data_IF_811014626131
#
_entry.id   IF_811014626131
#
_cell.length_a   1.000
_cell.length_b   1.000
_cell.length_c   1.000
_cell.angle_alpha   90.00
_cell.angle_beta   90.00
_cell.angle_gamma   90.00
#
_symmetry.space_group_name_H-M   'P 1'
#
loop_
_entity.id
_entity.type
_entity.pdbx_description
1 polymer ?
#
# COMPACT_ATOMS: atom_id res chain seq x y z
N UNK A 1 19.99 18.45 -4.56
CA UNK A 1 18.67 17.39 -6.13
C UNK A 1 19.64 15.91 -5.95
N UNK A 2 18.33 14.96 -5.83
CA UNK A 2 18.53 14.01 -6.32
C UNK A 2 17.21 13.75 -7.15
N UNK A 3 18.35 13.48 -8.90
CA UNK A 3 17.61 13.37 -9.70
C UNK A 3 17.05 11.68 -9.53
N UNK A 4 15.71 11.96 -9.58
CA UNK A 4 15.07 10.17 -9.29
C UNK A 4 14.71 9.87 -10.59
N UNK A 5 16.09 9.01 -11.22
CA UNK A 5 16.05 7.89 -12.09
C UNK A 5 15.12 7.41 -12.31
N UNK A 6 14.28 7.62 -13.32
CA UNK A 6 13.17 6.63 -13.55
C UNK A 6 13.18 5.44 -14.53
N UNK A 7 13.63 3.99 -13.90
CA UNK A 7 13.72 2.96 -14.75
C UNK A 7 12.81 3.24 -16.26
N UNK A 8 13.68 3.31 -17.60
CA UNK A 8 13.30 3.29 -19.01
C UNK A 8 13.05 1.27 -18.58
N UNK A 9 12.02 0.88 -18.00
CA UNK A 9 11.27 -0.04 -18.36
C UNK A 9 10.71 -0.41 -19.75
N UNK A 10 11.56 -0.78 -20.31
CA UNK A 10 11.02 -1.92 -21.86
C UNK A 10 9.87 -2.60 -21.01
N UNK A 11 8.78 -2.26 -20.84
CA UNK A 11 7.53 -3.11 -21.10
C UNK A 11 6.97 -3.42 -22.21
N UNK A 12 7.36 -4.61 -22.86
CA UNK A 12 6.50 -5.44 -23.38
C UNK A 12 5.00 -5.24 -23.10
N UNK A 13 4.07 -4.76 -24.02
CA UNK A 13 3.11 -4.36 -23.70
C UNK A 13 1.75 -5.63 -24.68
N UNK A 14 0.97 -6.85 -24.29
CA UNK A 14 0.70 -7.36 -25.26
C UNK A 14 -0.11 -6.01 -25.94
N UNK A 15 0.36 -6.23 -27.52
CA UNK A 15 -0.23 -5.57 -28.10
C UNK A 15 -1.96 -6.01 -28.53
N UNK A 16 -3.14 -5.95 -28.67
CA UNK A 16 -4.38 -6.44 -28.55
C UNK A 16 -4.25 -5.58 -29.34
N UNK A 17 -4.47 -5.90 -30.84
CA UNK A 17 -5.25 -5.63 -32.25
C UNK A 17 -6.26 -5.41 -32.35
N UNK A 18 -6.41 -3.76 -32.26
CA UNK A 18 -7.94 -3.14 -32.99
C UNK A 18 -7.35 -2.69 -34.52
N UNK A 19 -8.17 -3.20 -35.23
CA UNK A 19 -8.61 -2.68 -36.98
C UNK A 19 -9.48 -2.02 -36.94
N UNK A 20 -9.07 -0.97 -37.47
CA UNK A 20 -10.07 -0.12 -37.62
C UNK A 20 -10.16 1.99 -37.94
N UNK A 21 -9.52 2.20 -38.92
CA UNK A 21 -9.53 3.54 -39.78
C UNK A 21 -9.06 4.86 -39.20
N UNK A 22 -8.26 5.11 -40.00
CA UNK A 22 -7.25 6.83 -40.12
C UNK A 22 -8.06 7.80 -40.38
N UNK A 23 -8.16 8.51 -38.66
CA UNK A 23 -8.35 9.95 -38.53
C UNK A 23 -7.25 10.50 -36.98
N UNK A 24 -6.32 10.70 -37.38
CA UNK A 24 -5.27 11.50 -36.44
C UNK A 24 -5.32 10.41 -35.40
N UNK A 25 -4.41 10.06 -35.12
CA UNK A 25 -4.28 9.40 -33.48
C UNK A 25 -4.69 9.93 -32.05
N UNK A 26 -5.85 9.97 -31.77
CA UNK A 26 -6.38 10.29 -30.54
C UNK A 26 -5.71 9.80 -29.45
N UNK A 27 -4.79 10.90 -28.54
CA UNK A 27 -4.21 10.41 -27.54
C UNK A 27 -4.61 11.17 -26.35
N UNK A 28 -4.49 10.54 -25.08
CA UNK A 28 -3.98 11.52 -23.64
C UNK A 28 -3.12 11.68 -23.79
N UNK A 29 -2.81 13.06 -23.40
CA UNK A 29 -1.37 13.50 -23.00
C UNK A 29 -0.85 12.96 -21.58
N UNK A 30 0.54 13.22 -20.96
CA UNK A 30 0.96 13.00 -19.94
C UNK A 30 -0.15 13.84 -18.56
N UNK A 31 -0.49 13.17 -17.46
CA UNK A 31 -0.82 14.30 -16.63
C UNK A 31 -1.36 13.66 -15.84
N UNK A 32 -0.78 14.51 -14.39
CA UNK A 32 -0.35 14.21 -12.84
C UNK A 32 -2.32 14.28 -12.11
N UNK A 33 -2.49 13.41 -11.78
CA UNK A 33 -3.89 13.57 -10.73
C UNK A 33 -3.55 14.19 -9.25
N UNK A 34 -4.43 14.24 -8.79
CA UNK A 34 -4.98 14.95 -7.58
C UNK A 34 -3.86 14.49 -6.22
N UNK A 35 -3.56 12.91 -6.73
CA UNK A 35 -2.97 12.17 -5.68
C UNK A 35 -1.02 12.32 -6.16
N UNK A 36 -0.79 12.70 -7.11
CA UNK A 36 0.73 13.32 -7.72
C UNK A 36 0.83 12.21 -8.30
N UNK A 37 0.10 11.25 -8.75
CA UNK A 37 0.60 9.84 -9.47
C UNK A 37 0.45 10.37 -11.26
N UNK A 38 1.64 10.35 -11.63
CA UNK A 38 1.99 10.38 -13.69
C UNK A 38 1.95 9.42 -14.12
N UNK A 39 0.27 9.61 -15.22
CA UNK A 39 0.49 8.85 -16.27
C UNK A 39 0.93 9.53 -17.12
N UNK A 40 1.59 8.27 -17.99
CA UNK A 40 1.88 8.23 -19.34
C UNK A 40 1.36 8.75 -20.52
N UNK A 41 2.29 9.54 -21.72
CA UNK A 41 0.82 9.34 -22.62
C UNK A 41 0.21 8.05 -23.34
N UNK A 42 -1.06 8.32 -23.06
CA UNK A 42 -1.34 6.85 -24.01
C UNK A 42 -2.48 7.00 -25.42
N UNK A 43 -2.84 5.82 -26.50
CA UNK A 43 -3.51 5.94 -27.02
C UNK A 43 -5.18 5.94 -26.32
N UNK A 44 -6.06 6.41 -27.55
CA UNK A 44 -7.49 6.47 -26.83
C UNK A 44 -7.65 5.22 -26.79
N UNK A 45 -8.79 4.66 -25.89
CA UNK A 45 -9.12 3.76 -25.71
C UNK A 45 -8.57 2.66 -24.81
N UNK A 46 -7.02 3.08 -24.76
CA UNK A 46 -5.92 2.05 -23.40
C UNK A 46 -6.66 2.22 -22.10
N UNK A 47 -6.65 1.42 -21.37
CA UNK A 47 -6.40 0.84 -20.01
C UNK A 47 -5.08 1.41 -19.29
N UNK A 48 -5.11 2.00 -18.87
CA UNK A 48 -3.28 2.42 -17.82
C UNK A 48 -3.14 1.98 -16.83
N UNK A 49 -2.36 1.14 -15.93
CA UNK A 49 -2.09 0.70 -15.19
C UNK A 49 -0.69 1.24 -13.89
N UNK A 50 -0.89 1.84 -13.13
CA UNK A 50 -0.04 1.83 -12.09
C UNK A 50 -0.39 1.33 -10.92
N UNK A 51 0.98 1.25 -9.75
CA UNK A 51 0.83 0.71 -8.39
C UNK A 51 0.19 1.98 -7.80
N UNK A 52 -0.37 1.15 -6.44
CA UNK A 52 -1.04 2.36 -5.63
C UNK A 52 0.19 2.96 -4.83
N UNK A 53 0.16 4.15 -4.44
CA UNK A 53 1.40 5.24 -3.88
C UNK A 53 1.14 4.50 -2.63
N UNK A 54 2.73 4.68 -1.99
CA UNK A 54 3.19 3.60 -0.86
C UNK A 54 2.23 4.67 0.52
N UNK A 55 2.17 6.31 -0.06
CA UNK A 55 1.92 7.35 1.58
C UNK A 55 0.91 7.94 0.45
N UNK A 56 -0.36 8.03 1.20
CA UNK A 56 -1.31 9.55 0.80
C UNK A 56 -1.92 9.74 2.13
N UNK A 57 -2.15 11.32 2.08
CA UNK A 57 -2.57 12.16 3.37
C UNK A 57 -1.77 11.76 4.58
N UNK A 58 -0.41 11.05 4.58
CA UNK A 58 0.06 10.24 5.83
C UNK A 58 -0.52 9.03 6.14
N UNK A 59 -1.66 8.36 5.23
CA UNK A 59 -1.93 6.65 5.49
C UNK A 59 -1.10 6.12 4.49
N UNK A 60 -0.49 4.73 4.82
CA UNK A 60 0.13 3.69 4.61
C UNK A 60 -0.51 3.09 3.46
N UNK A 61 -0.35 2.68 2.21
CA UNK A 61 -1.61 2.04 1.76
C UNK A 61 -0.56 0.76 0.58
N UNK A 62 -1.43 -0.28 0.48
CA UNK A 62 -0.57 -1.40 -0.11
C UNK A 62 -0.47 -1.13 -1.75
N UNK A 63 1.30 -1.08 -1.94
CA UNK A 63 1.43 -0.67 -3.46
C UNK A 63 1.75 -2.10 -4.48
N UNK A 64 1.12 -3.42 -3.57
CA UNK A 64 1.39 -4.65 -4.10
C UNK A 64 -0.07 -4.26 -5.48
N UNK A 65 -1.28 -3.54 -4.45
CA UNK A 65 -2.08 -3.74 -5.65
C UNK A 65 -2.21 -1.96 -6.60
N UNK A 66 -3.18 -2.33 -7.80
CA UNK A 66 -2.77 -1.28 -8.61
C UNK A 66 -3.71 -0.60 -9.04
N UNK A 67 -3.77 0.55 -9.08
CA UNK A 67 -4.71 1.64 -10.04
C UNK A 67 -4.72 1.52 -11.34
N UNK A 68 -6.12 1.79 -11.69
CA UNK A 68 -6.42 1.79 -13.15
C UNK A 68 -7.28 2.83 -13.69
N UNK A 69 -6.63 3.58 -14.90
CA UNK A 69 -6.82 5.07 -15.41
C UNK A 69 -7.37 4.63 -17.26
N UNK A 70 -8.50 4.81 -17.49
CA UNK A 70 -8.80 4.64 -19.15
C UNK A 70 -7.79 5.91 -19.94
N UNK A 71 -7.86 5.92 -20.64
CA UNK A 71 -7.70 7.30 -21.82
C UNK A 71 -9.21 6.95 -22.95
N UNK A 72 -10.24 7.87 -22.47
CA UNK A 72 -11.40 7.58 -23.64
C UNK A 72 -11.16 7.88 -24.89
N UNK A 73 -11.81 7.25 -26.06
CA UNK A 73 -11.96 7.12 -27.12
C UNK A 73 -11.79 8.84 -27.92
N UNK A 74 -12.46 9.80 -27.12
CA UNK A 74 -12.21 10.86 -27.20
C UNK A 74 -11.13 11.49 -27.08
N UNK A 75 -10.23 11.11 -26.55
CA UNK A 75 -8.85 11.55 -26.64
C UNK A 75 -8.97 12.15 -24.94
N UNK A 76 -9.44 11.97 -24.14
CA UNK A 76 -9.29 12.59 -23.15
C UNK A 76 -9.48 11.64 -22.03
N UNK A 77 -8.68 12.02 -20.66
CA UNK A 77 -8.52 11.20 -19.48
C UNK A 77 -10.04 10.86 -18.79
N UNK A 78 -9.85 9.47 -18.48
CA UNK A 78 -11.47 9.21 -17.80
C UNK A 78 -11.11 10.62 -16.44
N UNK A 79 -12.25 11.06 -16.07
CA UNK A 79 -12.59 11.83 -14.86
C UNK A 79 -12.47 10.94 -13.39
N UNK A 80 -12.59 9.99 -13.76
CA UNK A 80 -12.59 8.85 -12.29
C UNK A 80 -11.73 7.78 -13.09
N UNK A 81 -10.51 7.80 -11.24
CA UNK A 81 -9.49 6.49 -11.53
C UNK A 81 -10.19 5.40 -10.60
N UNK A 82 -9.84 4.40 -11.00
CA UNK A 82 -10.24 3.17 -10.48
C UNK A 82 -9.35 2.36 -9.28
N UNK A 83 -9.21 3.40 -8.32
CA UNK A 83 -8.14 3.31 -7.12
C UNK A 83 -9.27 1.82 -6.00
N UNK A 84 -10.59 1.04 -6.55
CA UNK A 84 -11.17 0.59 -6.00
C UNK A 84 -9.57 -1.06 -5.41
N UNK A 85 -8.82 -1.42 -5.54
CA UNK A 85 -7.93 -2.24 -5.05
C UNK A 85 -6.89 -1.32 -4.24
N UNK A 86 -6.54 -0.31 -4.24
CA UNK A 86 -5.69 0.25 -3.41
C UNK A 86 -6.33 0.07 -1.93
N UNK A 87 -5.94 -0.65 -1.11
CA UNK A 87 -6.17 -1.11 0.44
C UNK A 87 -4.84 -0.40 1.67
N UNK A 88 -5.27 0.42 2.67
CA UNK A 88 -4.58 0.91 3.56
C UNK A 88 -4.24 -0.35 4.66
N UNK A 89 -2.49 -0.13 4.32
CA UNK A 89 -1.61 -0.99 5.02
C UNK A 89 -1.97 -1.00 6.93
N UNK A 90 -2.97 -0.18 7.12
CA UNK A 90 -4.17 -0.63 8.47
C UNK A 90 -3.87 -2.01 8.97
N UNK A 91 -3.89 -2.78 8.16
CA UNK A 91 -4.43 -4.37 8.78
C UNK A 91 -3.13 -4.80 9.34
N UNK A 92 -1.89 -5.11 8.40
CA UNK A 92 -0.72 -5.51 8.96
C UNK A 92 0.15 -4.78 9.96
N UNK A 93 -0.21 -2.98 10.38
CA UNK A 93 0.09 -2.70 11.31
C UNK A 93 -0.59 -3.03 12.50
N UNK A 94 -1.84 -3.61 12.58
CA UNK A 94 -3.17 -3.98 13.95
C UNK A 94 -2.34 -5.64 13.87
N UNK A 95 -1.95 -6.05 13.35
CA UNK A 95 -1.31 -7.57 13.30
C UNK A 95 -0.13 -7.32 14.35
N UNK A 96 0.62 -6.43 13.63
CA UNK A 96 1.68 -6.39 14.68
C UNK A 96 1.90 -5.70 16.06
N UNK A 97 1.01 -4.76 16.04
CA UNK A 97 0.32 -4.60 17.57
C UNK A 97 -0.30 -5.51 18.59
N UNK A 98 -1.07 -6.00 17.62
CA UNK A 98 -1.60 -7.43 18.35
C UNK A 98 -1.00 -8.56 18.99
N UNK A 99 0.35 -8.68 18.35
CA UNK A 99 1.25 -9.61 18.59
C UNK A 99 2.30 -9.07 19.89
N UNK A 100 2.40 -8.00 19.78
CA UNK A 100 3.34 -6.94 20.89
C UNK A 100 2.65 -6.85 22.19
N UNK A 101 1.33 -6.45 22.56
CA UNK A 101 0.38 -6.70 23.44
C UNK A 101 -0.28 -7.97 23.84
N UNK A 102 0.33 -8.97 23.40
CA UNK A 102 0.45 -10.24 24.12
C UNK A 102 1.61 -10.70 24.64
N UNK A 103 2.88 -10.33 24.10
CA UNK A 103 4.06 -10.68 24.70
C UNK A 103 4.07 -9.90 26.20
N UNK A 104 3.88 -8.87 25.78
CA UNK A 104 3.30 -7.64 27.57
C UNK A 104 2.67 -7.93 28.09
N UNK A 105 1.65 -8.84 27.96
CA UNK A 105 0.71 -9.49 29.37
C UNK A 105 1.47 -10.73 29.61
N UNK A 106 1.95 -11.88 28.84
CA UNK A 106 2.65 -12.64 29.47
C UNK A 106 3.57 -12.23 30.54
N UNK A 107 4.65 -11.25 30.10
CA UNK A 107 5.73 -11.08 30.34
C UNK A 107 5.33 -10.47 32.17
N UNK A 108 4.19 -9.72 32.10
CA UNK A 108 4.06 -8.98 33.43
C UNK A 108 3.38 -10.03 34.19
N UNK A 109 2.28 -11.05 33.77
CA UNK A 109 1.83 -12.38 34.53
C UNK A 109 2.89 -12.62 35.24
N UNK A 110 3.99 -13.23 34.28
CA UNK A 110 5.02 -13.88 35.26
C UNK A 110 5.62 -13.44 35.70
N UNK A 111 6.16 -12.43 35.84
CA UNK A 111 6.81 -10.93 36.78
C UNK A 111 5.68 -11.20 38.01
N UNK A 112 4.47 -11.04 37.97
CA UNK A 112 3.87 -10.70 39.56
C UNK A 112 4.08 -12.30 40.01
N UNK A 113 3.53 -13.13 39.40
CA UNK A 113 3.95 -14.70 39.28
C UNK A 113 5.00 -15.07 40.88
N UNK A 114 6.01 -14.58 39.97
CA UNK A 114 7.41 -14.74 40.69
C UNK A 114 7.29 -13.87 41.79
N UNK A 115 7.00 -13.01 41.78
CA UNK A 115 7.44 -11.99 43.07
C UNK A 115 6.66 -12.68 44.47
N UNK A 116 5.47 -13.24 44.27
CA UNK A 116 4.34 -13.50 44.93
C UNK A 116 5.16 -14.70 45.60
N UNK A 117 5.41 -15.83 44.88
CA UNK A 117 6.09 -17.20 45.37
C UNK A 117 7.41 -16.97 45.92
N UNK A 118 8.41 -15.66 45.85
CA UNK A 118 9.38 -15.22 46.49
C UNK A 118 8.59 -14.35 47.67
N UNK A 119 7.97 -13.75 47.78
CA UNK A 119 7.37 -13.50 49.04
C UNK A 119 6.67 -14.23 49.84
N UNK A 120 6.04 -15.25 49.55
CA UNK A 120 5.23 -16.45 50.32
C UNK A 120 6.57 -17.59 51.06
N UNK A 121 8.04 -17.93 49.94
CA UNK A 121 8.71 -18.57 50.33
C UNK A 121 9.48 -17.41 51.80
N UNK A 122 9.32 -16.71 51.71
CA UNK A 122 10.21 -15.13 52.76
C UNK A 122 9.32 -15.43 53.93
N UNK A 123 7.91 -15.57 53.85
CA UNK A 123 7.48 -15.11 55.06
C UNK A 123 7.45 -16.63 55.73
N UNK A 124 7.76 -17.92 54.90
CA UNK A 124 7.84 -18.84 55.46
C UNK A 124 9.29 -19.12 56.21
N UNK A 125 10.37 -19.03 55.33
CA UNK A 125 11.18 -18.67 56.14
C UNK A 125 11.56 -18.06 57.04
N UNK A 126 11.38 -17.02 57.65
CA UNK A 126 10.83 -16.00 58.71
C UNK A 126 10.08 -16.77 59.82
N UNK A 127 8.85 -17.38 59.56
CA UNK A 127 8.04 -18.37 60.04
C UNK A 127 8.54 -19.52 60.93
N UNK A 128 9.35 -19.99 60.23
CA UNK A 128 10.16 -21.12 60.53
C UNK A 128 11.02 -21.24 61.23
N UNK A 129 11.86 -19.73 61.36
CA UNK A 129 13.60 -19.72 61.49
C UNK A 129 13.45 -18.56 62.96
#
# INVERSE_FOLDING_TARGET
MSDAVFPRTTSTQPSVGIEGREEGRLQCNASVDLIGTCWPQSPAGQLVVRPCPAYFYGVRYNTTNNGYRECLANGTWAARVNYSECQEILSEEKKSKVHYHVAVIINYLGHCISLVALLVAFVLFLRLR
#
